data_IF_273207243399
#
_entry.id   IF_273207243399
#
_cell.length_a   1.000
_cell.length_b   1.000
_cell.length_c   1.000
_cell.angle_alpha   90.00
_cell.angle_beta   90.00
_cell.angle_gamma   90.00
#
_symmetry.space_group_name_H-M   'P 1'
#
loop_
_entity.id
_entity.type
_entity.pdbx_description
1 polymer ?
#
# COMPACT_ATOMS: atom_id res chain seq x y z
N UNK A 1 -16.01 -27.51 28.58
CA UNK A 1 -16.08 -26.31 27.24
C UNK A 1 -14.92 -26.17 26.36
N UNK A 2 -14.86 -27.32 25.44
CA UNK A 2 -13.68 -27.49 24.86
C UNK A 2 -13.77 -26.27 24.00
N UNK A 3 -12.57 -25.33 23.63
CA UNK A 3 -12.20 -24.32 23.07
C UNK A 3 -11.88 -24.94 21.51
N UNK A 4 -12.76 -24.84 20.74
CA UNK A 4 -12.38 -25.49 19.05
C UNK A 4 -11.17 -24.69 19.10
N UNK A 5 -10.17 -25.57 18.87
CA UNK A 5 -8.86 -25.09 18.35
C UNK A 5 -9.19 -24.57 16.81
N UNK A 6 -9.51 -23.33 16.74
CA UNK A 6 -9.54 -23.01 15.30
C UNK A 6 -8.16 -23.23 15.03
N UNK A 7 -8.06 -24.06 13.93
CA UNK A 7 -6.86 -24.64 13.10
C UNK A 7 -6.76 -23.47 12.12
N UNK A 8 -6.08 -22.73 12.29
CA UNK A 8 -5.92 -21.85 10.92
C UNK A 8 -4.48 -20.99 11.42
N UNK A 9 -3.73 -19.89 10.52
CA UNK A 9 -3.15 -18.64 11.15
C UNK A 9 -3.75 -17.61 11.91
N UNK A 10 -3.40 -17.30 13.01
CA UNK A 10 -3.93 -16.23 13.54
C UNK A 10 -4.03 -14.83 13.38
N UNK A 11 -4.59 -14.09 13.30
CA UNK A 11 -4.84 -12.54 12.63
C UNK A 11 -5.46 -11.42 14.06
N UNK A 12 -5.10 -10.61 14.06
CA UNK A 12 -4.88 -9.50 14.96
C UNK A 12 -5.12 -8.15 14.65
N UNK A 13 -6.27 -7.40 14.21
CA UNK A 13 -6.63 -6.03 13.79
C UNK A 13 -5.98 -5.41 15.02
N UNK A 14 -4.57 -4.64 14.21
CA UNK A 14 -3.75 -3.68 15.46
C UNK A 14 -4.33 -2.41 15.49
N UNK A 15 -4.64 -2.06 14.11
CA UNK A 15 -5.27 -0.42 14.08
C UNK A 15 -6.11 -0.61 13.07
N UNK A 16 -6.77 0.52 13.10
CA UNK A 16 -7.63 0.50 11.75
C UNK A 16 -7.91 2.06 12.45
N UNK A 17 -7.55 3.30 11.34
CA UNK A 17 -7.50 4.72 11.20
C UNK A 17 -8.38 5.22 10.24
N UNK A 18 -8.84 6.30 10.47
CA UNK A 18 -9.69 7.36 9.76
C UNK A 18 -10.77 6.99 10.06
N UNK A 19 -11.83 6.16 9.98
CA UNK A 19 -13.09 6.40 10.14
C UNK A 19 -13.41 7.39 11.44
N UNK A 20 -14.43 8.06 11.58
CA UNK A 20 -15.49 8.45 13.09
C UNK A 20 -15.84 7.39 14.01
N UNK A 21 -15.70 7.51 15.22
CA UNK A 21 -16.14 6.67 15.99
C UNK A 21 -17.79 5.30 15.56
N UNK A 22 -18.38 6.31 14.95
CA UNK A 22 -19.88 5.78 14.69
C UNK A 22 -19.50 4.53 13.53
N UNK A 23 -18.53 5.12 12.64
CA UNK A 23 -18.31 4.36 11.31
C UNK A 23 -17.37 3.10 12.08
N UNK A 24 -16.56 3.40 12.93
CA UNK A 24 -15.58 2.79 12.82
C UNK A 24 -15.88 1.32 13.56
N UNK A 25 -17.03 1.24 14.43
CA UNK A 25 -18.04 0.27 15.20
C UNK A 25 -18.58 -0.59 13.88
N UNK A 26 -19.19 -0.11 13.42
CA UNK A 26 -20.28 -0.33 12.31
C UNK A 26 -19.43 -1.31 11.70
N UNK A 27 -17.90 -0.93 10.88
CA UNK A 27 -17.42 -1.12 9.98
C UNK A 27 -16.76 -2.80 11.14
N UNK A 28 -16.04 -3.02 12.47
CA UNK A 28 -15.50 -4.04 13.00
C UNK A 28 -16.71 -4.75 12.86
N UNK A 29 -17.91 -4.28 13.33
CA UNK A 29 -19.06 -5.59 13.39
C UNK A 29 -18.79 -5.92 12.02
N UNK A 30 -19.11 -5.56 10.86
CA UNK A 30 -18.90 -6.31 9.18
C UNK A 30 -17.55 -7.31 8.86
N UNK A 31 -16.22 -6.86 9.69
CA UNK A 31 -15.03 -7.46 9.61
C UNK A 31 -15.12 -8.88 10.69
N UNK A 32 -15.58 -8.78 11.83
CA UNK A 32 -16.04 -9.58 12.73
C UNK A 32 -17.08 -10.74 12.21
N UNK A 33 -18.48 -10.38 11.34
CA UNK A 33 -19.28 -11.17 11.11
C UNK A 33 -18.55 -11.99 9.62
N UNK A 34 -17.66 -11.27 8.98
CA UNK A 34 -16.87 -12.08 7.86
C UNK A 34 -15.54 -12.98 8.16
N UNK A 35 -15.28 -12.34 9.40
CA UNK A 35 -14.28 -13.30 9.80
C UNK A 35 -14.90 -14.40 10.32
N UNK A 36 -15.61 -14.70 10.97
CA UNK A 36 -16.99 -15.74 11.35
C UNK A 36 -17.43 -16.69 9.94
N UNK A 37 -17.57 -15.72 8.77
CA UNK A 37 -18.15 -16.32 7.53
C UNK A 37 -17.10 -17.19 7.54
N UNK A 38 -15.56 -17.05 7.23
CA UNK A 38 -14.68 -17.45 6.70
C UNK A 38 -14.04 -17.89 7.73
N UNK A 39 -14.02 -18.54 8.87
CA UNK A 39 -13.58 -19.43 9.87
C UNK A 39 -12.34 -19.02 10.05
N UNK A 40 -11.53 -17.49 9.76
CA UNK A 40 -10.81 -16.79 10.67
C UNK A 40 -10.64 -16.84 11.82
N UNK A 41 -9.41 -17.09 11.69
CA UNK A 41 -8.67 -17.12 13.65
C UNK A 41 -8.39 -15.46 14.18
N UNK A 42 -9.38 -14.75 14.16
CA UNK A 42 -9.34 -13.45 14.74
C UNK A 42 -9.46 -13.31 16.31
N UNK A 43 -7.91 -12.77 16.58
CA UNK A 43 -7.67 -13.16 17.73
C UNK A 43 -7.75 -11.12 18.09
N UNK A 44 -7.91 -11.05 19.62
CA UNK A 44 -7.76 -9.32 20.09
C UNK A 44 -6.16 -8.98 19.91
N UNK A 45 -6.38 -7.84 19.64
CA UNK A 45 -5.02 -6.70 19.20
C UNK A 45 -3.93 -7.20 20.41
N UNK A 46 -4.61 -7.23 21.50
CA UNK A 46 -2.90 -7.78 22.46
C UNK A 46 -2.42 -8.87 22.52
N UNK A 47 -3.62 -10.00 21.67
CA UNK A 47 -3.02 -11.04 22.27
C UNK A 47 -1.77 -11.69 21.20
N UNK A 48 -1.49 -12.89 20.96
CA UNK A 48 -0.54 -13.29 19.76
C UNK A 48 -0.93 -13.70 18.96
N UNK A 49 -0.69 -13.19 17.53
CA UNK A 49 -1.14 -13.12 16.50
C UNK A 49 -0.06 -13.66 15.37
N UNK A 50 0.06 -14.66 14.25
CA UNK A 50 1.33 -14.68 13.31
C UNK A 50 0.61 -13.45 12.44
N UNK A 51 -0.41 -13.07 12.27
CA UNK A 51 -0.24 -11.55 11.04
C UNK A 51 -0.89 -10.95 11.93
N UNK A 52 -0.39 -9.50 12.12
CA UNK A 52 -1.09 -8.37 12.22
C UNK A 52 -1.11 -7.04 11.42
N UNK A 53 -2.97 -6.91 11.61
CA UNK A 53 -3.43 -5.91 10.26
C UNK A 53 -3.38 -4.71 10.54
N UNK A 54 -2.64 -3.68 9.70
CA UNK A 54 -3.68 -2.23 9.85
C UNK A 54 -3.93 -1.93 9.08
N UNK A 55 -5.03 -1.11 9.03
CA UNK A 55 -6.07 -0.35 8.38
C UNK A 55 -6.06 0.94 8.31
N UNK A 56 -6.30 1.39 7.00
CA UNK A 56 -6.40 3.00 6.62
C UNK A 56 -7.64 2.89 5.92
N UNK A 57 -8.79 4.03 6.15
CA UNK A 57 -9.91 4.38 5.75
C UNK A 57 -9.96 5.73 5.29
N UNK A 58 -10.06 6.12 4.39
CA UNK A 58 -10.47 7.63 3.87
C UNK A 58 -11.78 7.45 3.46
N UNK A 59 -12.48 8.57 3.96
CA UNK A 59 -13.70 8.96 2.72
C UNK A 59 -13.20 10.63 1.77
N UNK A 60 -13.22 10.48 0.51
CA UNK A 60 -12.94 10.96 -0.97
C UNK A 60 -14.06 11.35 -1.71
N UNK A 61 -13.84 12.82 -1.64
CA UNK A 61 -14.76 13.76 -2.95
C UNK A 61 -14.19 13.35 -3.98
N UNK A 62 -15.09 12.19 -5.10
CA UNK A 62 -14.58 12.25 -6.59
C UNK A 62 -14.88 13.67 -7.33
N UNK A 63 -15.23 12.85 -8.81
CA UNK A 63 -15.40 13.79 -9.71
C UNK A 63 -17.25 14.09 -9.21
N UNK A 64 -17.67 15.21 -9.78
CA UNK A 64 -19.17 15.01 -9.81
C UNK A 64 -19.83 15.29 -8.64
N UNK A 65 -18.96 15.08 -6.93
CA UNK A 65 -19.61 15.09 -6.14
C UNK A 65 -20.05 13.72 -5.07
N UNK A 66 -19.40 12.85 -5.91
CA UNK A 66 -19.58 11.06 -5.38
C UNK A 66 -18.51 11.19 -4.29
N UNK A 67 -19.20 10.08 -3.66
CA UNK A 67 -17.93 10.03 -2.33
C UNK A 67 -17.63 8.42 -2.59
N UNK A 68 -16.39 8.13 -2.60
CA UNK A 68 -15.48 7.30 -2.44
C UNK A 68 -14.73 7.26 -1.46
N UNK A 69 -14.66 5.71 -1.04
CA UNK A 69 -14.48 5.52 0.21
C UNK A 69 -13.56 4.43 -0.04
N UNK A 70 -12.11 5.01 0.01
CA UNK A 70 -11.07 4.79 -0.25
C UNK A 70 -10.28 3.91 1.30
N UNK A 71 -9.52 2.73 1.09
CA UNK A 71 -8.92 1.79 2.41
C UNK A 71 -7.84 0.67 1.75
N UNK A 72 -6.99 0.78 2.92
CA UNK A 72 -5.82 0.33 2.98
C UNK A 72 -5.60 -0.73 3.58
N UNK A 73 -5.17 -2.18 3.80
CA UNK A 73 -4.70 -2.73 4.69
C UNK A 73 -2.86 -3.05 4.27
N UNK A 74 -2.24 -3.24 5.46
CA UNK A 74 -0.85 -3.80 5.78
C UNK A 74 -0.90 -4.69 6.03
N UNK A 75 -0.46 -5.96 5.74
CA UNK A 75 -0.22 -7.58 7.02
C UNK A 75 1.02 -7.24 7.36
N UNK A 76 1.23 -7.77 8.71
CA UNK A 76 3.07 -8.13 8.82
C UNK A 76 2.74 -9.29 9.35
N UNK A 77 3.83 -9.88 9.49
CA UNK A 77 4.25 -10.88 10.10
C UNK A 77 5.00 -11.00 11.67
N UNK A 78 5.24 -12.05 12.24
CA UNK A 78 5.38 -11.99 13.42
C UNK A 78 6.84 -11.03 13.79
N UNK A 79 7.72 -11.22 12.50
CA UNK A 79 9.23 -10.22 12.35
C UNK A 79 8.96 -8.96 11.85
N UNK A 80 7.47 -8.62 11.68
CA UNK A 80 7.03 -6.88 11.91
C UNK A 80 7.48 -7.04 10.39
N UNK A 81 7.61 -7.73 9.34
CA UNK A 81 7.76 -7.81 7.85
C UNK A 81 6.35 -7.57 7.36
N UNK A 82 6.35 -6.36 6.23
CA UNK A 82 5.01 -6.03 5.59
C UNK A 82 5.27 -7.40 4.68
N UNK A 83 3.86 -8.44 4.72
CA UNK A 83 4.16 -9.39 4.32
C UNK A 83 2.95 -9.21 2.73
N UNK A 84 1.69 -8.66 2.69
CA UNK A 84 0.97 -8.23 2.04
C UNK A 84 0.36 -6.69 2.28
N UNK A 85 -0.12 -5.96 1.27
CA UNK A 85 -0.52 -5.22 1.55
C UNK A 85 -1.92 -4.93 0.49
N UNK A 86 -3.18 -4.74 1.01
CA UNK A 86 -4.58 -4.90 -0.11
C UNK A 86 -4.70 -3.62 0.09
N UNK A 87 -5.62 -3.22 -1.34
CA UNK A 87 -6.36 -1.43 -1.65
C UNK A 87 -7.23 -1.87 -1.89
N UNK A 88 -8.61 -0.99 -2.04
CA UNK A 88 -9.50 -0.77 -2.52
C UNK A 88 -10.40 0.55 -2.48
N UNK A 89 -11.25 0.67 -3.25
CA UNK A 89 -12.13 1.62 -3.48
C UNK A 89 -14.07 1.13 -3.50
N UNK A 90 -14.58 1.93 -2.89
CA UNK A 90 -15.79 1.47 -2.51
C UNK A 90 -16.94 2.81 -3.02
N UNK A 91 -17.73 3.02 -4.18
CA UNK A 91 -18.16 3.96 -4.20
C UNK A 91 -19.50 4.24 -2.94
N UNK A 92 -19.49 5.07 -2.14
CA UNK A 92 -20.90 5.58 -1.29
C UNK A 92 -21.75 6.73 -2.06
N UNK A 93 -23.01 6.00 -1.59
CA UNK A 93 -23.89 6.80 -2.14
C UNK A 93 -23.99 8.26 -1.83
N UNK A 94 -24.24 9.57 -2.52
CA UNK A 94 -24.35 10.61 -2.45
C UNK A 94 -25.51 11.47 -1.47
N UNK A 95 -25.77 10.70 -0.83
CA UNK A 95 -26.94 11.21 0.12
C UNK A 95 -26.78 11.62 1.23
N UNK A 96 -25.58 11.94 1.74
CA UNK A 96 -25.38 12.47 3.15
C UNK A 96 -24.71 13.73 2.97
N UNK A 97 -24.78 14.94 3.96
CA UNK A 97 -24.04 15.85 4.60
C UNK A 97 -23.03 15.64 4.92
N UNK A 98 -21.51 15.41 4.24
CA UNK A 98 -20.32 14.86 5.08
C UNK A 98 -19.78 13.90 4.18
N UNK A 99 -18.38 13.47 3.80
CA UNK A 99 -17.84 12.49 3.54
C UNK A 99 -18.65 11.54 3.99
N UNK A 100 -17.62 11.22 5.48
CA UNK A 100 -18.24 9.70 6.08
C UNK A 100 -19.90 9.57 6.18
N UNK A 101 -20.62 11.13 5.85
CA UNK A 101 -22.03 10.12 6.06
C UNK A 101 -22.77 9.46 5.02
N UNK A 102 -21.98 9.14 3.71
CA UNK A 102 -22.35 8.42 3.19
C UNK A 102 -21.80 6.97 2.63
N UNK A 103 -20.71 6.50 4.03
CA UNK A 103 -20.20 5.33 4.22
C UNK A 103 -21.45 4.32 5.46
N UNK A 104 -22.37 3.85 4.54
CA UNK A 104 -23.79 3.39 4.97
C UNK A 104 -22.63 2.14 5.67
N UNK A 105 -24.02 1.42 6.00
CA UNK A 105 -23.19 -0.28 6.78
C UNK A 105 -23.26 -1.34 5.29
N UNK A 106 -24.05 -0.77 4.05
CA UNK A 106 -23.64 -2.04 2.72
C UNK A 106 -22.49 -1.42 2.36
N UNK A 107 -21.69 -0.26 1.88
CA UNK A 107 -20.77 0.44 1.53
C UNK A 107 -19.17 -0.64 2.81
N UNK A 108 -19.44 -0.37 3.59
CA UNK A 108 -19.11 -1.02 4.92
C UNK A 108 -18.59 -2.55 4.82
N UNK A 109 -20.32 -3.13 4.57
CA UNK A 109 -19.88 -4.36 4.55
C UNK A 109 -19.07 -4.95 3.33
N UNK A 110 -19.09 -4.12 1.96
CA UNK A 110 -18.30 -4.86 0.98
C UNK A 110 -16.95 -4.16 0.76
N UNK A 111 -16.29 -3.27 1.81
CA UNK A 111 -15.07 -3.05 1.85
C UNK A 111 -14.36 -4.52 3.01
N UNK A 112 -15.44 -4.97 3.82
CA UNK A 112 -14.96 -6.03 5.17
C UNK A 112 -15.06 -7.43 3.97
N UNK A 113 -16.34 -7.78 3.47
CA UNK A 113 -15.86 -9.00 2.59
C UNK A 113 -14.94 -8.94 1.51
N UNK A 114 -14.30 -7.61 0.90
CA UNK A 114 -13.33 -7.82 -0.36
C UNK A 114 -12.10 -8.02 0.41
N UNK A 115 -11.58 -7.30 1.62
CA UNK A 115 -10.47 -7.18 2.00
C UNK A 115 -10.49 -8.65 2.53
N UNK A 116 -11.27 -9.10 3.93
CA UNK A 116 -11.49 -10.23 4.08
C UNK A 116 -11.10 -11.42 3.29
N UNK A 117 -11.56 -11.20 2.11
CA UNK A 117 -11.53 -12.09 0.69
C UNK A 117 -10.49 -12.41 0.45
N UNK A 118 -9.82 -10.98 0.09
CA UNK A 118 -8.35 -10.98 -0.37
C UNK A 118 -7.34 -12.08 0.74
N UNK A 119 -7.49 -11.30 2.15
CA UNK A 119 -6.46 -11.76 3.38
C UNK A 119 -6.84 -13.50 3.48
N UNK A 120 -8.09 -14.03 3.61
CA UNK A 120 -8.08 -15.37 2.81
C UNK A 120 -6.94 -16.10 2.59
N UNK A 121 -7.79 -15.23 1.00
CA UNK A 121 -6.77 -15.96 -0.05
C UNK A 121 -5.08 -16.38 0.02
N UNK A 122 -4.60 -14.98 0.42
CA UNK A 122 -3.24 -14.97 1.02
C UNK A 122 -2.96 -15.88 1.99
N UNK A 123 -3.82 -16.03 3.05
CA UNK A 123 -3.61 -17.24 4.20
C UNK A 123 -3.91 -18.66 3.64
N UNK A 124 -4.55 -18.45 2.74
CA UNK A 124 -4.95 -20.06 1.92
C UNK A 124 -3.62 -20.25 1.06
N UNK A 125 -2.54 -19.27 0.57
CA UNK A 125 -1.74 -19.63 -0.65
C UNK A 125 -0.71 -20.82 0.39
N UNK A 126 -0.09 -22.03 -0.24
CA UNK A 126 1.35 -22.17 0.31
C UNK A 126 2.38 -21.38 0.34
N UNK A 127 2.81 -21.47 1.46
CA UNK A 127 4.35 -20.46 2.02
C UNK A 127 5.09 -20.65 1.15
N UNK A 128 5.01 -19.88 -0.07
CA UNK A 128 6.35 -20.32 -0.69
C UNK A 128 7.53 -19.07 -0.27
N UNK A 129 8.67 -19.55 0.52
CA UNK A 129 9.46 -18.52 1.02
C UNK A 129 9.80 -17.52 -0.03
N UNK A 130 9.35 -16.09 0.87
CA UNK A 130 9.75 -15.04 -0.16
C UNK A 130 11.29 -15.39 -0.53
N UNK A 131 11.68 -15.30 -2.03
CA UNK A 131 12.86 -14.79 -2.39
C UNK A 131 13.35 -13.68 -2.46
N UNK A 132 14.81 -13.63 -1.63
CA UNK A 132 15.13 -12.87 -1.16
C UNK A 132 15.33 -11.46 -1.97
N UNK A 133 14.34 -10.18 -1.96
CA UNK A 133 14.22 -9.33 -3.00
C UNK A 133 15.73 -9.33 -3.58
N UNK A 134 15.60 -9.24 -4.98
CA UNK A 134 16.82 -9.71 -5.86
C UNK A 134 17.38 -8.09 -5.38
N UNK A 135 18.57 -8.33 -5.35
CA UNK A 135 19.63 -7.05 -5.32
C UNK A 135 19.51 -6.89 -6.45
N UNK A 136 19.34 -5.26 -6.52
CA UNK A 136 19.67 -5.08 -7.67
C UNK A 136 21.34 -5.05 -8.19
N UNK A 137 21.60 -6.01 -9.30
CA UNK A 137 22.63 -6.51 -9.94
C UNK A 137 23.83 -5.04 -9.98
N UNK A 138 24.44 -4.60 -9.13
CA UNK A 138 26.01 -3.42 -9.27
C UNK A 138 26.60 -3.99 -10.51
N UNK A 139 25.52 -3.05 -11.78
CA UNK A 139 26.47 -3.10 -12.78
C UNK A 139 27.74 -2.29 -12.49
N UNK A 140 28.85 -3.31 -12.51
CA UNK A 140 30.36 -2.72 -12.41
C UNK A 140 30.88 -1.73 -13.24
N UNK A 141 31.24 -0.71 -13.42
CA UNK A 141 31.41 0.03 -15.06
C UNK A 141 32.88 -0.89 -15.74
N UNK A 142 32.01 -1.35 -16.75
CA UNK A 142 32.63 -1.26 -17.92
C UNK A 142 33.77 -1.02 -18.52
N UNK A 143 35.05 -1.34 -17.62
CA UNK A 143 36.59 -0.56 -18.30
C UNK A 143 36.33 -1.10 -19.92
N UNK A 144 35.81 -0.43 -20.67
CA UNK A 144 36.45 -0.67 -21.80
C UNK A 144 38.04 -0.59 -22.25
N UNK A 145 38.89 -1.05 -22.62
CA UNK A 145 40.32 -1.39 -22.61
C UNK A 145 40.24 -0.36 -24.16
N UNK A 146 40.27 1.05 -24.62
CA UNK A 146 40.85 1.15 -25.36
C UNK A 146 42.64 1.26 -25.55
N UNK A 147 43.26 0.30 -26.36
CA UNK A 147 44.39 0.53 -26.59
C UNK A 147 44.39 1.06 -28.48
N UNK A 148 45.36 2.61 -28.20
CA UNK A 148 45.89 2.69 -29.64
C UNK A 148 46.20 4.22 -29.82
N UNK A 149 47.50 4.50 -29.04
CA UNK A 149 48.02 5.94 -30.05
C UNK A 149 48.99 5.58 -31.28
N UNK A 150 49.47 6.36 -31.55
CA UNK A 150 49.25 7.66 -31.61
C UNK A 150 49.05 8.32 -32.82
N UNK A 151 48.60 9.68 -33.28
CA UNK A 151 49.64 10.21 -34.62
C UNK A 151 49.40 11.69 -34.17
N UNK A 152 50.55 13.01 -34.18
CA UNK A 152 51.00 13.94 -34.47
C UNK A 152 50.26 14.46 -35.69
N UNK A 153 49.73 15.96 -35.59
CA UNK A 153 49.83 16.77 -36.18
C UNK A 153 49.13 18.61 -35.50
N UNK A 154 50.27 18.80 -35.62
CA UNK A 154 50.28 20.97 -35.04
C UNK A 154 49.41 21.23 -36.00
N UNK A 155 48.79 22.68 -35.74
CA UNK A 155 49.07 23.77 -36.03
C UNK A 155 48.35 24.62 -35.05
N UNK A 156 48.75 25.62 -34.50
CA UNK A 156 48.30 26.97 -34.08
C UNK A 156 48.66 27.76 -35.32
N UNK A 157 48.26 29.21 -35.44
CA UNK A 157 47.05 29.57 -34.49
C UNK A 157 46.28 31.05 -35.18
N UNK A 158 45.10 31.82 -34.60
CA UNK A 158 44.41 32.94 -34.95
C UNK A 158 43.46 32.93 -34.09
N UNK A 159 43.73 33.81 -32.93
CA UNK A 159 43.70 35.20 -32.75
C UNK A 159 42.56 35.79 -33.12
N UNK A 160 41.86 36.68 -32.12
CA UNK A 160 41.34 38.17 -32.47
C UNK A 160 39.65 38.27 -32.38
N UNK A 161 39.42 38.49 -31.03
CA UNK A 161 38.47 39.99 -30.60
C UNK A 161 36.73 39.89 -30.87
N UNK A 162 36.71 40.07 -29.94
CA UNK A 162 36.07 41.26 -29.20
C UNK A 162 34.85 41.34 -29.91
N UNK A 163 34.27 42.45 -28.13
CA UNK A 163 33.18 43.30 -28.03
C UNK A 163 32.06 43.08 -28.20
N UNK A 164 31.38 43.20 -27.12
CA UNK A 164 30.62 44.29 -26.38
C UNK A 164 29.59 44.58 -27.00
N UNK A 165 27.68 44.71 -26.54
CA UNK A 165 27.38 45.59 -25.89
C UNK A 165 25.97 45.88 -25.71
N UNK A 166 25.46 46.32 -24.62
CA UNK A 166 24.60 47.07 -24.38
C UNK A 166 22.68 46.28 -25.05
N UNK A 167 22.26 45.71 -23.70
CA UNK A 167 21.30 46.93 -22.78
C UNK A 167 20.04 47.51 -23.28
N UNK A 168 19.32 47.14 -22.69
CA UNK A 168 18.19 47.76 -22.42
C UNK A 168 16.53 47.87 -23.28
N UNK A 169 15.86 47.55 -22.68
CA UNK A 169 14.80 48.80 -22.36
C UNK A 169 13.20 48.56 -22.67
N UNK A 170 12.34 48.13 -22.06
CA UNK A 170 10.74 48.86 -22.14
C UNK A 170 10.32 47.36 -21.97
#
# INVERSE_FOLDING_TARGET
>A
MAAATVQGPTIAFESIDGPPDSIFRKYVDNLNEEAVARQMAVVSRTASAQYRVRGYVSALVGKGRATVIAWLWDVYDADQGRVLRITGEEAASSSGRGTWASADDRVLRRIATSGMQQLAAFLAAPTTPAAPPAQPAERGPSIAAADTAPEVHSHAPGTTTALADMASDR
#
